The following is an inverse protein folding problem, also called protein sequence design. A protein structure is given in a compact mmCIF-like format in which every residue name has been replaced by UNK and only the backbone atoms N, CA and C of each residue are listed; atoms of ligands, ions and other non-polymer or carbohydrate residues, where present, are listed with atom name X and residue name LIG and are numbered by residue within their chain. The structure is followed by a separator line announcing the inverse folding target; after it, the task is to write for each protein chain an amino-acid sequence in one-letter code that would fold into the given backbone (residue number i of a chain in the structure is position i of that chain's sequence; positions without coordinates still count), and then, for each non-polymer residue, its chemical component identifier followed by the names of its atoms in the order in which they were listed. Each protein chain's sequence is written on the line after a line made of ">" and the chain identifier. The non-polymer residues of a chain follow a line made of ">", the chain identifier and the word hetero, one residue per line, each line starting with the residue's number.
data_IF_163182457872
#
_entry.id   IF_163182457872
#
_cell.length_a   1.000
_cell.length_b   1.000
_cell.length_c   1.000
_cell.angle_alpha   90.00
_cell.angle_beta   90.00
_cell.angle_gamma   90.00
#
_symmetry.space_group_name_H-M   'P 1'
#
loop_
_entity.id
_entity.type
_entity.pdbx_description
1 polymer ?
#
# COMPACT_ATOMS: atom_id res chain seq x y z
N UNK A 1 -3.39 -14.28 2.47
CA UNK A 1 -3.91 -14.15 0.93
C UNK A 1 -3.89 -15.80 0.53
N UNK A 2 -5.00 -16.18 -0.28
CA UNK A 2 -5.22 -17.24 -0.60
C UNK A 2 -5.73 -17.49 -2.34
N UNK A 3 -4.74 -17.46 -3.55
CA UNK A 3 -4.79 -17.22 -4.80
C UNK A 3 -4.95 -16.13 -5.10
N UNK A 4 -6.05 -14.93 -5.70
CA UNK A 4 -6.18 -13.80 -5.85
C UNK A 4 -7.15 -13.28 -4.30
N UNK A 5 -7.55 -13.64 -3.77
CA UNK A 5 -7.92 -13.12 -2.75
C UNK A 5 -7.03 -12.52 -1.36
N UNK A 6 -7.68 -11.85 -0.29
CA UNK A 6 -7.46 -11.35 0.68
C UNK A 6 -8.34 -12.50 1.94
N UNK A 7 -8.00 -13.08 2.72
CA UNK A 7 -8.73 -14.31 3.63
C UNK A 7 -8.22 -13.61 5.02
N UNK A 8 -9.67 -13.79 5.81
CA UNK A 8 -9.51 -14.09 7.05
C UNK A 8 -8.64 -15.42 7.80
N UNK A 9 -8.79 -14.74 8.92
CA UNK A 9 -8.30 -16.53 10.10
C UNK A 9 -9.12 -17.86 9.86
N UNK A 10 -10.69 -17.63 9.19
CA UNK A 10 -11.89 -18.38 9.16
C UNK A 10 -11.86 -18.63 7.81
N UNK A 11 -10.87 -18.35 6.98
CA UNK A 11 -10.81 -18.55 5.34
C UNK A 11 -11.86 -17.85 4.35
N UNK A 12 -12.62 -17.04 4.91
CA UNK A 12 -13.75 -16.19 4.34
C UNK A 12 -12.59 -14.67 3.29
N UNK A 13 -13.34 -14.20 2.59
CA UNK A 13 -12.66 -13.37 1.43
C UNK A 13 -13.21 -12.06 2.50
N UNK A 14 -12.08 -10.98 2.65
CA UNK A 14 -12.51 -9.79 3.40
C UNK A 14 -11.64 -8.80 2.32
N UNK A 15 -12.34 -7.88 2.20
CA UNK A 15 -12.31 -6.49 1.22
C UNK A 15 -11.70 -5.40 2.88
N UNK A 16 -10.46 -4.38 2.51
CA UNK A 16 -10.44 -3.59 3.77
C UNK A 16 -11.00 -2.11 2.59
N UNK A 17 -10.90 -1.46 3.63
CA UNK A 17 -11.78 0.21 3.13
C UNK A 17 -11.32 0.99 3.95
N UNK A 18 -10.66 1.79 3.73
CA UNK A 18 -10.17 3.08 4.48
C UNK A 18 -9.64 4.31 3.85
N UNK A 19 -8.88 4.83 4.69
CA UNK A 19 -8.27 6.23 4.40
C UNK A 19 -6.45 6.33 4.27
N UNK A 20 -5.92 6.65 3.29
CA UNK A 20 -4.93 7.09 3.26
C UNK A 20 -4.45 8.41 3.73
N UNK A 21 -3.35 8.73 4.36
CA UNK A 21 -3.08 9.87 5.03
C UNK A 21 -2.32 10.44 4.16
N UNK A 22 -2.22 11.90 3.54
CA UNK A 22 -1.17 12.57 2.47
C UNK A 22 0.46 12.42 3.26
N UNK A 23 1.05 12.14 2.24
CA UNK A 23 2.44 12.73 2.96
C UNK A 23 2.99 12.48 4.04
N UNK A 24 4.09 11.96 4.75
CA UNK A 24 3.87 12.66 5.99
C UNK A 24 5.35 13.81 6.13
N UNK A 25 6.06 13.61 5.19
CA UNK A 25 7.48 14.46 4.68
C UNK A 25 6.57 15.91 4.72
N UNK A 26 5.64 16.48 4.30
CA UNK A 26 4.87 17.12 4.38
C UNK A 26 3.96 18.43 5.28
N UNK A 27 4.26 19.63 5.50
CA UNK A 27 3.19 20.05 6.17
C UNK A 27 1.68 19.76 5.99
N UNK A 28 1.06 19.83 5.19
CA UNK A 28 -0.06 19.62 4.66
C UNK A 28 -0.77 18.29 5.14
N UNK A 29 0.04 17.19 5.39
CA UNK A 29 0.12 15.87 5.56
C UNK A 29 0.56 15.57 7.13
N UNK A 30 1.75 15.92 7.46
CA UNK A 30 1.72 15.68 9.16
C UNK A 30 0.84 16.00 9.53
N UNK A 31 0.42 17.06 10.20
CA UNK A 31 -0.59 17.25 11.06
C UNK A 31 -1.80 16.28 11.34
N UNK A 32 -1.94 15.13 10.67
CA UNK A 32 -2.97 14.20 10.47
C UNK A 32 -2.45 13.22 11.02
N UNK A 33 -1.27 12.56 11.27
CA UNK A 33 -0.91 11.89 11.71
C UNK A 33 -0.93 11.78 13.47
N UNK A 34 -1.68 11.34 13.79
CA UNK A 34 -2.70 11.49 15.07
C UNK A 34 -2.99 10.72 15.45
N UNK A 35 -3.38 9.75 16.72
CA UNK A 35 -4.49 9.14 17.04
C UNK A 35 -5.56 9.05 17.12
N UNK A 36 -5.83 10.97 17.47
CA UNK A 36 -7.54 11.61 17.27
C UNK A 36 -7.79 10.94 15.62
N UNK A 37 -7.21 11.18 14.60
CA UNK A 37 -7.66 11.05 13.17
C UNK A 37 -7.92 9.90 12.97
N UNK A 38 -7.03 8.85 13.63
CA UNK A 38 -7.26 7.46 13.27
C UNK A 38 -8.67 7.12 14.05
N UNK A 39 -9.10 7.55 15.30
CA UNK A 39 -10.48 7.36 15.87
C UNK A 39 -11.91 7.98 14.89
N UNK A 40 -11.16 9.24 14.66
CA UNK A 40 -12.45 9.49 13.47
C UNK A 40 -12.58 8.67 12.45
N UNK A 41 -11.86 8.29 11.72
CA UNK A 41 -11.86 7.52 10.38
C UNK A 41 -12.85 5.96 10.90
N UNK A 42 -11.92 5.71 12.14
CA UNK A 42 -12.87 4.28 12.32
C UNK A 42 -14.41 4.70 13.28
N UNK A 43 -14.21 5.29 13.77
CA UNK A 43 -15.86 5.76 14.25
C UNK A 43 -16.75 6.86 13.86
N UNK A 44 -16.77 7.26 13.27
CA UNK A 44 -17.35 8.47 12.13
C UNK A 44 -17.15 7.70 10.58
N UNK A 45 -16.11 7.39 10.15
CA UNK A 45 -16.31 7.51 8.70
C UNK A 45 -15.92 5.73 8.09
N UNK A 46 -16.52 4.52 9.64
CA UNK A 46 -16.65 3.09 9.31
C UNK A 46 -15.16 2.45 8.70
N UNK A 47 -14.33 3.33 8.59
CA UNK A 47 -12.98 2.62 8.19
C UNK A 47 -12.54 1.40 8.76
N UNK A 48 -11.89 0.70 8.07
CA UNK A 48 -11.16 -1.05 8.74
C UNK A 48 -9.95 -1.14 8.44
N UNK A 49 -9.20 0.10 7.75
CA UNK A 49 -8.37 0.63 7.63
C UNK A 49 -7.42 1.59 7.90
N UNK A 50 -6.16 2.16 7.79
CA UNK A 50 -5.54 3.31 7.98
C UNK A 50 -4.16 3.33 6.82
N UNK A 51 -4.01 4.37 6.12
CA UNK A 51 -2.44 4.47 5.44
C UNK A 51 -1.88 4.94 5.67
N UNK A 52 -0.58 4.95 5.92
CA UNK A 52 0.39 5.91 6.65
C UNK A 52 1.42 6.03 5.38
N UNK A 53 1.10 6.58 4.59
CA UNK A 53 2.42 7.33 3.47
C UNK A 53 3.66 8.18 4.28
N UNK A 54 4.23 7.17 4.58
CA UNK A 54 5.63 7.44 5.03
C UNK A 54 7.12 8.53 3.82
N UNK A 55 6.56 9.19 3.50
CA UNK A 55 7.31 9.88 2.69
C UNK A 55 9.24 9.47 3.07
N UNK A 56 10.15 9.44 1.75
CA UNK A 56 10.96 8.75 1.99
C UNK A 56 12.65 9.68 1.47
N UNK A 57 12.05 10.05 0.23
CA UNK A 57 13.20 10.59 -0.59
C UNK A 57 12.80 12.57 -0.38
N UNK A 58 11.90 13.01 -0.72
CA UNK A 58 11.02 14.51 -0.81
C UNK A 58 10.52 14.37 0.28
N UNK A 59 10.70 16.21 0.92
CA UNK A 59 10.44 17.03 1.87
C UNK A 59 11.05 16.95 2.69
N UNK A 60 10.61 17.03 3.88
CA UNK A 60 11.46 16.39 5.57
C UNK A 60 11.01 14.46 5.79
N UNK A 61 11.43 13.70 4.38
CA UNK A 61 11.06 12.61 4.83
C UNK A 61 12.23 11.56 5.20
N UNK A 62 12.02 10.14 5.17
CA UNK A 62 12.40 9.38 6.23
C UNK A 62 13.94 9.50 6.02
N UNK A 63 14.67 9.62 4.40
CA UNK A 63 16.11 9.59 4.57
C UNK A 63 17.06 10.97 5.25
N UNK A 64 16.08 11.75 5.39
CA UNK A 64 16.87 12.98 6.02
C UNK A 64 16.14 13.08 7.84
N UNK A 65 15.12 12.82 7.61
CA UNK A 65 14.64 13.16 9.37
C UNK A 65 14.16 11.61 10.38
N UNK A 66 14.68 10.69 9.69
CA UNK A 66 14.19 9.07 10.14
C UNK A 66 13.58 8.79 11.62
N UNK A 67 14.40 9.20 12.62
CA UNK A 67 13.61 9.66 13.82
C UNK A 67 12.30 10.14 13.98
N UNK A 68 12.06 11.10 13.35
CA UNK A 68 11.02 12.29 13.03
C UNK A 68 10.04 11.05 12.37
N UNK A 69 10.13 11.10 11.37
CA UNK A 69 8.98 9.84 10.40
C UNK A 69 9.17 8.63 11.34
N UNK A 70 9.83 7.99 11.57
CA UNK A 70 9.25 6.86 12.78
C UNK A 70 8.77 7.08 13.81
N UNK A 71 8.31 8.13 14.23
CA UNK A 71 7.54 8.86 15.41
C UNK A 71 6.69 9.46 14.95
N UNK A 72 5.57 9.77 13.57
CA UNK A 72 4.52 9.52 12.90
C UNK A 72 4.25 8.33 12.54
N UNK A 73 4.92 7.59 11.91
CA UNK A 73 4.64 6.26 11.51
C UNK A 73 4.49 5.46 12.69
N UNK A 74 4.52 5.48 13.71
CA UNK A 74 4.45 4.86 15.42
C UNK A 74 3.33 5.26 15.94
N UNK A 75 2.77 6.42 15.83
CA UNK A 75 1.60 6.93 16.03
C UNK A 75 0.84 6.58 15.29
N UNK A 76 0.88 6.32 14.19
CA UNK A 76 -0.74 6.04 13.67
C UNK A 76 -0.45 4.51 13.79
N UNK A 77 0.60 3.74 13.60
CA UNK A 77 0.65 2.45 13.92
C UNK A 77 -0.56 1.88 15.64
N UNK A 78 0.10 2.44 16.34
CA UNK A 78 0.38 2.33 17.81
C UNK A 78 -1.99 2.43 17.62
N UNK A 79 -1.84 3.57 17.05
CA UNK A 79 -3.75 4.17 17.59
C UNK A 79 -4.45 3.18 16.59
N UNK A 80 -3.67 2.84 15.45
CA UNK A 80 -4.82 1.45 14.56
C UNK A 80 -5.22 0.45 15.41
N UNK A 81 -4.09 -0.16 15.67
CA UNK A 81 -4.03 -1.34 16.83
C UNK A 81 -4.99 -1.11 17.88
N UNK A 82 -4.96 0.05 18.36
CA UNK A 82 -5.89 0.39 19.81
C UNK A 82 -7.44 0.19 19.51
N UNK A 83 -7.29 0.80 18.02
CA UNK A 83 -8.80 0.61 17.46
C UNK A 83 -9.11 -0.01 16.74
N UNK A 84 -8.46 -1.10 17.06
CA UNK A 84 -8.94 -2.50 16.04
C UNK A 84 -9.02 -2.65 14.87
N UNK A 85 -8.35 -1.84 13.99
CA UNK A 85 -8.22 -1.13 12.07
C UNK A 85 -7.14 -2.13 12.61
N UNK A 86 -6.81 -2.24 10.31
CA UNK A 86 -5.53 -2.45 10.00
C UNK A 86 -4.73 -1.26 9.51
N UNK A 87 -3.86 -1.35 9.68
CA UNK A 87 -2.49 0.11 8.96
C UNK A 87 -1.48 -0.53 8.01
N UNK A 88 -1.89 -0.16 6.84
CA UNK A 88 -0.75 -0.36 5.63
C UNK A 88 0.84 0.84 5.87
N UNK A 89 1.64 0.50 6.70
CA UNK A 89 2.85 1.09 6.48
C UNK A 89 3.47 0.90 5.49
N UNK A 90 3.39 2.55 4.23
CA UNK A 90 4.14 2.47 3.09
C UNK A 90 5.54 3.55 3.18
N UNK A 91 6.18 2.57 2.92
CA UNK A 91 7.54 3.16 2.05
C UNK A 91 7.13 4.10 0.79
N UNK A 92 6.50 5.25 0.82
CA UNK A 92 5.92 6.47 0.05
C UNK A 92 7.46 7.04 -0.80
N UNK A 93 7.62 6.27 -1.74
CA UNK A 93 8.66 6.56 -2.80
C UNK A 93 8.67 6.50 -4.08
N UNK A 94 9.46 6.72 -4.83
CA UNK A 94 9.30 6.82 -6.47
C UNK A 94 10.86 6.14 -6.90
N UNK A 95 11.84 5.98 -5.94
CA UNK A 95 13.38 5.71 -6.63
C UNK A 95 13.35 4.42 -5.68
N UNK A 96 12.70 3.69 -4.81
CA UNK A 96 13.01 2.72 -3.80
C UNK A 96 13.62 1.79 -4.02
N UNK A 97 14.26 1.42 -4.59
CA UNK A 97 15.85 0.81 -5.39
C UNK A 97 16.83 1.33 -5.18
N UNK A 98 17.54 2.48 -5.37
CA UNK A 98 18.33 3.15 -5.01
C UNK A 98 17.76 3.24 -3.43
N UNK A 99 17.44 3.06 -2.52
CA UNK A 99 17.30 3.47 -1.12
C UNK A 99 16.86 2.33 -0.04
N UNK A 100 17.12 0.57 -1.08
CA UNK A 100 16.84 -0.71 -0.98
C UNK A 100 17.75 -1.02 0.60
N UNK A 101 18.79 -0.65 1.02
CA UNK A 101 19.53 -1.00 2.21
C UNK A 101 18.55 0.05 3.32
N UNK A 102 18.02 1.04 3.09
CA UNK A 102 17.26 2.10 3.98
C UNK A 102 15.64 1.32 4.42
N UNK A 103 14.90 0.85 3.48
CA UNK A 103 14.02 0.31 3.26
C UNK A 103 14.02 -0.87 3.82
N UNK A 104 15.00 -1.80 3.75
CA UNK A 104 15.46 -3.30 4.72
C UNK A 104 15.45 -2.61 6.04
N UNK A 105 16.43 -2.23 6.57
CA UNK A 105 16.60 -1.60 8.21
C UNK A 105 14.70 -0.86 8.45
N UNK A 106 14.43 -0.34 7.93
CA UNK A 106 12.75 0.27 8.32
C UNK A 106 12.02 -0.51 8.18
N UNK A 107 11.37 -1.63 7.51
CA UNK A 107 10.98 -2.64 7.91
C UNK A 107 11.09 -3.77 8.70
N UNK A 108 12.17 -3.88 8.97
CA UNK A 108 12.93 -4.81 9.57
C UNK A 108 12.60 -4.41 11.22
N UNK A 109 12.51 -3.15 10.99
CA UNK A 109 12.14 -2.03 12.71
C UNK A 109 10.74 -2.38 13.29
N UNK A 110 10.28 -2.27 12.15
CA UNK A 110 8.32 -2.67 11.48
C UNK A 110 8.25 -3.83 12.30
N UNK A 111 9.11 -4.41 11.60
CA UNK A 111 8.16 -5.85 12.02
C UNK A 111 9.08 -6.81 12.91
N UNK A 112 10.06 -6.44 13.67
CA UNK A 112 10.72 -6.71 14.75
C UNK A 112 9.52 -6.24 16.41
N UNK A 113 8.90 -4.36 15.90
CA UNK A 113 8.50 -4.20 16.26
C UNK A 113 6.62 -4.42 16.55
N UNK A 114 6.52 -4.64 15.54
CA UNK A 114 4.89 -4.83 15.56
C UNK A 114 4.47 -5.98 14.64
N UNK A 115 5.33 -6.93 13.82
CA UNK A 115 5.23 -8.40 13.16
C UNK A 115 4.14 -9.12 13.75
N UNK A 116 4.34 -9.41 15.42
CA UNK A 116 3.46 -10.25 15.73
C UNK A 116 1.83 -9.65 15.85
N UNK A 117 2.01 -8.36 15.30
CA UNK A 117 0.37 -7.96 15.54
C UNK A 117 -0.26 -7.81 14.06
N UNK A 118 -1.42 -8.98 13.61
CA UNK A 118 -2.43 -8.71 12.81
C UNK A 118 -2.75 -7.72 12.24
N UNK A 119 -2.41 -6.80 12.84
CA UNK A 119 -3.36 -5.65 11.82
C UNK A 119 -2.33 -4.72 11.11
N UNK A 120 -0.92 -5.57 10.80
CA UNK A 120 -0.06 -4.94 10.07
C UNK A 120 -0.13 -5.55 8.31
N UNK A 121 0.00 -4.59 7.65
CA UNK A 121 -0.03 -4.78 6.20
C UNK A 121 1.44 -3.68 5.96
N UNK A 122 2.56 -4.09 4.99
CA UNK A 122 3.49 -3.41 4.48
C UNK A 122 3.45 -3.06 3.31
N UNK A 123 3.83 -2.10 2.70
CA UNK A 123 3.57 -1.69 1.50
C UNK A 123 4.89 -1.19 1.44
N UNK A 124 5.62 -1.73 0.43
CA UNK A 124 7.63 -1.48 0.07
C UNK A 124 7.88 -0.72 -0.52
N UNK A 125 7.03 -0.05 -1.50
CA UNK A 125 7.17 0.60 -2.55
C UNK A 125 6.15 1.11 -2.96
N UNK A 126 6.10 2.41 -3.03
CA UNK A 126 4.42 2.96 -3.31
C UNK A 126 4.30 3.26 -4.85
N UNK A 127 5.42 3.72 -5.74
CA UNK A 127 4.73 4.13 -7.34
C UNK A 127 5.75 3.99 -7.96
N UNK A 128 6.87 2.88 -8.42
CA UNK A 128 7.41 2.77 -9.16
C UNK A 128 7.27 3.36 -10.21
N UNK A 129 7.86 4.13 -11.19
CA UNK A 129 7.59 4.92 -12.42
C UNK A 129 8.13 4.15 -13.72
N UNK A 130 9.38 4.62 -13.89
CA UNK A 130 10.06 3.75 -15.25
C UNK A 130 10.59 3.01 -15.22
N UNK A 131 11.26 2.63 -13.49
CA UNK A 131 12.03 1.53 -13.57
C UNK A 131 11.57 0.05 -14.10
N UNK A 132 12.22 -1.03 -14.39
CA UNK A 132 12.42 -2.08 -15.34
C UNK A 132 11.37 -3.11 -13.93
N UNK A 133 10.56 -4.11 -14.46
CA UNK A 133 10.17 -4.85 -13.42
C UNK A 133 10.94 -5.79 -12.71
N UNK A 134 11.53 -6.34 -14.53
CA UNK A 134 12.42 -7.71 -13.83
C UNK A 134 13.64 -7.68 -13.40
N UNK A 135 14.27 -6.27 -13.85
CA UNK A 135 15.65 -5.84 -13.75
C UNK A 135 15.77 -5.11 -12.38
N UNK A 136 14.84 -4.17 -11.90
CA UNK A 136 15.15 -3.47 -11.13
C UNK A 136 13.90 -3.33 -9.62
N UNK A 137 12.59 -3.53 -9.99
CA UNK A 137 11.47 -3.46 -9.08
C UNK A 137 11.31 -5.28 -8.57
N UNK A 138 11.14 -6.35 -8.93
CA UNK A 138 11.07 -7.45 -8.21
C UNK A 138 12.51 -7.80 -7.71
N UNK A 139 13.85 -7.60 -7.75
CA UNK A 139 15.00 -7.62 -7.23
C UNK A 139 15.30 -7.13 -6.43
N UNK A 140 14.40 -6.04 -6.05
CA UNK A 140 14.25 -5.03 -4.87
C UNK A 140 13.17 -5.72 -3.88
N UNK A 141 11.70 -5.93 -4.60
CA UNK A 141 10.86 -6.68 -3.55
C UNK A 141 11.62 -7.93 -2.99
N UNK A 142 12.10 -8.34 -3.80
CA UNK A 142 12.89 -9.95 -3.40
C UNK A 142 13.05 -9.88 -2.17
N UNK A 143 14.04 -8.80 -1.92
CA UNK A 143 15.00 -8.62 -0.86
C UNK A 143 14.14 -7.84 0.51
N UNK A 144 13.88 -7.16 0.60
CA UNK A 144 12.84 -6.61 1.43
C UNK A 144 12.14 -7.64 1.98
N UNK A 145 11.23 -7.92 1.29
CA UNK A 145 10.06 -9.13 1.56
C UNK A 145 11.22 -10.57 1.93
N UNK A 146 12.44 -10.79 1.97
CA UNK A 146 13.14 -11.42 2.39
C UNK A 146 13.60 -11.04 4.07
N UNK A 147 13.81 -9.74 3.87
CA UNK A 147 14.17 -9.39 4.77
C UNK A 147 13.06 -9.31 6.40
N UNK A 148 11.62 -8.59 6.10
CA UNK A 148 10.64 -8.81 6.61
C UNK A 148 10.29 -10.45 6.74
N UNK A 149 10.15 -11.44 5.67
CA UNK A 149 10.16 -12.56 6.17
C UNK A 149 11.20 -13.41 6.96
N UNK A 150 12.49 -12.98 7.66
CA UNK A 150 13.45 -13.58 8.49
C UNK A 150 12.13 -13.13 9.68
N UNK A 151 11.73 -12.36 9.99
CA UNK A 151 11.05 -11.54 10.77
C UNK A 151 9.53 -12.03 11.58
N UNK A 152 8.76 -11.36 10.44
CA UNK A 152 7.32 -11.43 10.62
C UNK A 152 7.06 -12.50 8.84
N UNK A 153 6.39 -14.14 10.04
CA UNK A 153 6.15 -14.99 8.42
C UNK A 153 4.81 -15.30 8.07
N UNK A 154 3.78 -14.21 8.32
CA UNK A 154 2.44 -13.97 8.19
C UNK A 154 2.18 -12.79 7.79
N UNK A 155 2.40 -11.53 7.95
CA UNK A 155 1.30 -10.44 7.34
C UNK A 155 1.65 -10.26 6.25
N UNK A 156 0.39 -9.60 5.56
CA UNK A 156 0.63 -8.95 4.20
C UNK A 156 1.66 -7.56 4.11
N UNK A 157 2.19 -7.98 2.63
CA UNK A 157 3.02 -7.50 1.61
C UNK A 157 2.61 -7.39 0.90
N UNK A 158 2.84 -5.80 0.75
CA UNK A 158 2.08 -5.24 -0.61
C UNK A 158 3.24 -4.38 -2.12
N UNK A 159 2.45 -4.77 -2.91
CA UNK A 159 4.48 -4.47 -3.89
C UNK A 159 4.16 -3.39 -4.65
N UNK A 160 4.65 -3.02 -5.04
CA UNK A 160 4.25 -1.54 -6.01
C UNK A 160 4.71 -1.96 -7.22
N UNK A 161 3.91 -1.73 -8.38
CA UNK A 161 4.23 -1.91 -9.79
C UNK A 161 5.04 -0.77 -10.72
N UNK A 162 5.38 -1.04 -11.58
CA UNK A 162 5.60 -0.06 -12.64
C UNK A 162 4.52 0.79 -13.37
N UNK A 163 5.03 1.96 -13.81
CA UNK A 163 4.19 3.20 -14.12
C UNK A 163 2.94 3.38 -13.44
N UNK A 164 3.87 3.92 -12.00
CA UNK A 164 2.85 4.19 -10.93
C UNK A 164 1.46 3.48 -10.05
N UNK A 165 1.96 2.13 -10.39
CA UNK A 165 1.34 0.84 -9.69
C UNK A 165 0.65 0.79 -10.47
N UNK A 166 0.55 0.67 -11.64
CA UNK A 166 -0.53 0.23 -12.59
C UNK A 166 -0.52 -0.93 -13.65
N UNK A 167 1.33 -1.60 -13.66
CA UNK A 167 1.54 -2.68 -14.89
C UNK A 167 1.18 -3.78 -13.86
N UNK A 168 0.22 -4.44 -12.99
CA UNK A 168 0.06 -5.42 -11.92
C UNK A 168 -0.28 -6.58 -13.33
N UNK A 169 -0.75 -6.49 -14.61
CA UNK A 169 -0.55 -8.01 -15.24
C UNK A 169 0.94 -8.12 -15.87
N UNK A 170 1.77 -7.21 -16.20
CA UNK A 170 2.97 -7.63 -15.92
C UNK A 170 3.68 -8.03 -14.42
N UNK A 171 3.63 -7.84 -13.39
CA UNK A 171 3.93 -8.28 -12.35
C UNK A 171 3.58 -9.58 -12.34
N UNK A 172 1.91 -9.65 -12.50
CA UNK A 172 1.51 -11.27 -12.48
C UNK A 172 2.06 -12.44 -13.32
N UNK A 173 2.55 -11.97 -14.37
CA UNK A 173 3.09 -12.94 -15.23
C UNK A 173 4.76 -12.82 -14.92
N UNK A 174 5.10 -12.30 -14.06
CA UNK A 174 6.86 -12.48 -13.36
C UNK A 174 6.77 -12.56 -11.70
N UNK A 175 5.48 -13.12 -11.31
CA UNK A 175 5.41 -12.72 -9.86
C UNK A 175 6.76 -12.96 -8.86
N UNK A 176 7.07 -12.03 -8.01
CA UNK A 176 7.75 -12.22 -6.52
C UNK A 176 7.49 -13.28 -6.17
N UNK A 177 8.68 -14.37 -5.50
CA UNK A 177 8.01 -15.78 -5.22
C UNK A 177 8.24 -15.25 -3.30
N UNK A 178 6.69 -15.96 -2.64
CA UNK A 178 7.13 -16.10 -1.03
C UNK A 178 5.39 -16.10 -1.06
N UNK A 179 4.89 -16.25 -0.20
CA UNK A 179 3.20 -16.21 1.34
C UNK A 179 3.11 -14.95 1.27
N UNK A 180 1.56 -14.47 1.23
CA UNK A 180 1.10 -13.48 1.62
C UNK A 180 1.21 -11.92 0.79
N UNK A 181 1.38 -12.43 -0.35
CA UNK A 181 1.95 -11.19 -1.32
C UNK A 181 0.69 -10.53 -1.94
N UNK A 182 0.67 -9.51 -1.92
CA UNK A 182 -0.64 -8.99 -3.18
C UNK A 182 0.65 -7.89 -4.27
N UNK A 183 -0.20 -7.21 -4.88
CA UNK A 183 0.21 -6.40 -5.91
C UNK A 183 -0.64 -5.22 -5.99
N UNK A 184 0.56 -3.88 -5.58
CA UNK A 184 -0.22 -2.60 -5.38
C UNK A 184 -1.02 -2.64 -7.22
N UNK A 185 -2.04 -2.13 -7.17
CA UNK A 185 -2.82 -0.94 -8.12
C UNK A 185 -2.98 0.64 -8.08
N UNK A 186 -3.03 1.55 -8.60
CA UNK A 186 -3.11 2.95 -8.50
C UNK A 186 -4.15 3.34 -9.25
N UNK A 187 -5.69 3.76 -8.69
CA UNK A 187 -6.31 4.71 -10.00
C UNK A 187 -6.66 6.00 -9.63
N UNK A 188 -6.99 6.65 -10.59
CA UNK A 188 -7.32 8.29 -10.48
C UNK A 188 -8.96 7.93 -11.58
N UNK A 189 -9.81 8.49 -10.88
CA UNK A 189 -11.30 7.57 -11.50
C UNK A 189 -11.30 8.53 -13.00
N UNK A 190 -11.00 10.15 -12.82
CA UNK A 190 -11.24 10.59 -13.64
C UNK A 190 -9.93 10.58 -15.24
N UNK A 191 -8.56 10.15 -14.22
CA UNK A 191 -8.06 9.66 -15.65
C UNK A 191 -7.88 7.96 -16.21
N UNK A 192 -7.71 7.15 -14.93
CA UNK A 192 -7.72 6.06 -15.60
C UNK A 192 -9.21 5.34 -15.56
N UNK A 193 -9.53 4.28 -16.66
CA UNK A 193 -10.92 4.01 -17.07
C UNK A 193 -10.91 2.67 -17.21
N UNK A 194 -11.75 2.25 -18.01
CA UNK A 194 -11.67 0.67 -18.07
C UNK A 194 -10.67 0.11 -19.35
N UNK A 195 -9.85 0.70 -19.25
CA UNK A 195 -8.24 -0.29 -19.84
C UNK A 195 -7.49 -0.47 -18.35
N UNK A 196 -7.26 0.37 -17.66
CA UNK A 196 -6.56 -0.54 -16.37
C UNK A 196 -7.35 -1.49 -15.30
N UNK A 197 -8.91 -1.20 -15.56
CA UNK A 197 -9.68 -2.52 -15.01
C UNK A 197 -9.23 -3.37 -15.72
N UNK A 198 -9.30 -3.95 -17.36
CA UNK A 198 -8.62 -4.93 -18.42
C UNK A 198 -7.15 -5.47 -17.89
N UNK A 199 -6.37 -4.45 -17.35
CA UNK A 199 -5.15 -4.93 -16.66
C UNK A 199 -5.45 -5.53 -15.36
N UNK A 200 -6.01 -5.20 -14.37
CA UNK A 200 -6.20 -5.38 -13.05
C UNK A 200 -7.00 -7.50 -13.19
N UNK A 201 -8.35 -7.08 -14.17
CA UNK A 201 -8.62 -8.41 -14.34
C UNK A 201 -7.66 -9.35 -15.07
N UNK A 202 -6.90 -9.12 -16.10
CA UNK A 202 -5.91 -10.38 -16.77
C UNK A 202 -4.72 -10.29 -15.75
N UNK A 203 -4.06 -9.23 -14.46
CA UNK A 203 -3.76 -10.23 -13.16
C UNK A 203 -4.15 -10.91 -12.51
N UNK A 204 -5.85 -10.54 -12.28
CA UNK A 204 -6.72 -11.70 -11.51
C UNK A 204 -7.29 -12.42 -11.73
N UNK A 205 -7.03 -12.85 -13.07
CA UNK A 205 -7.01 -14.19 -13.83
C UNK A 205 -5.61 -15.06 -13.67
N UNK A 206 -4.89 -14.62 -13.89
CA UNK A 206 -3.82 -14.98 -13.40
C UNK A 206 -3.27 -15.66 -12.29
N UNK A 207 -4.47 -15.73 -11.17
CA UNK A 207 -4.98 -15.96 -9.58
C UNK A 207 -3.24 -15.66 -8.58
N UNK A 208 -3.28 -13.74 -9.00
CA UNK A 208 -2.59 -13.27 -8.19
C UNK A 208 -3.66 -12.07 -7.50
N UNK A 209 -3.40 -12.10 -5.87
CA UNK A 209 -3.80 -11.15 -5.15
C UNK A 209 -3.47 -9.54 -5.85
N UNK A 210 -4.62 -8.54 -5.86
CA UNK A 210 -4.13 -7.14 -6.10
C UNK A 210 -4.64 -6.30 -5.12
N UNK A 211 -4.04 -5.21 -4.31
CA UNK A 211 -4.62 -4.53 -3.70
C UNK A 211 -4.47 -3.34 -3.90
N UNK A 212 -5.56 -2.34 -3.82
CA UNK A 212 -5.82 -0.89 -4.31
C UNK A 212 -5.51 -0.14 -2.91
N UNK A 213 -3.74 0.43 -2.76
CA UNK A 213 -3.67 0.61 -1.30
C UNK A 213 -3.81 2.71 -1.65
N UNK A 214 -4.03 2.98 -2.98
CA UNK A 214 -4.39 4.01 -2.81
C UNK A 214 -5.27 4.53 -4.56
N UNK A 215 -6.11 5.23 -4.11
CA UNK A 215 -7.03 5.52 -5.23
C UNK A 215 -7.27 7.24 -5.13
N UNK A 216 -7.69 8.07 -6.53
CA UNK A 216 -8.30 9.13 -6.45
C UNK A 216 -9.79 9.30 -7.12
N UNK A 217 -10.85 10.05 -7.08
CA UNK A 217 -12.07 10.06 -7.62
C UNK A 217 -11.76 11.64 -8.43
N UNK A 218 -10.54 12.16 -8.94
CA UNK A 218 -10.24 12.75 -9.41
C UNK A 218 -9.59 12.40 -10.57
N UNK A 219 -8.71 13.69 -11.47
CA UNK A 219 -7.60 13.14 -12.32
C UNK A 219 -6.39 12.90 -11.36
N UNK A 220 -5.13 12.38 -12.17
CA UNK A 220 -3.89 11.51 -11.71
C UNK A 220 -3.22 12.88 -11.04
N UNK A 221 -3.18 14.22 -11.44
CA UNK A 221 -2.71 15.29 -10.98
C UNK A 221 -2.99 16.03 -9.36
N UNK A 222 -3.93 15.01 -8.89
CA UNK A 222 -5.24 14.89 -7.64
C UNK A 222 -6.02 16.66 -7.97
N UNK A 223 -5.97 16.75 -8.85
CA UNK A 223 -7.21 18.52 -9.44
C UNK A 223 -7.89 18.21 -10.10
N UNK A 224 -9.21 19.19 -10.53
CA UNK A 224 -9.98 18.92 -11.22
C UNK A 224 -11.61 18.19 -10.26
N UNK A 225 -12.12 18.52 -11.09
CA UNK A 225 -14.14 18.00 -10.79
C UNK A 225 -14.02 16.24 -10.62
N UNK A 226 -14.88 15.83 -9.58
CA UNK A 226 -15.41 14.48 -8.87
C UNK A 226 -15.51 13.63 -10.50
N UNK A 227 -15.04 12.95 -10.99
CA UNK A 227 -16.05 12.08 -11.80
C UNK A 227 -16.63 10.89 -11.38
N UNK A 228 -17.40 10.87 -10.80
CA UNK A 228 -19.08 10.13 -10.18
C UNK A 228 -19.17 9.22 -10.94
N UNK A 229 -19.08 9.09 -12.31
CA UNK A 229 -19.51 7.85 -13.14
C UNK A 229 -18.17 6.57 -13.01
N UNK A 230 -17.32 7.05 -13.37
CA UNK A 230 -15.90 6.43 -13.13
C UNK A 230 -15.80 5.79 -11.63
N UNK A 231 -15.69 6.65 -10.53
CA UNK A 231 -15.28 6.07 -9.51
C UNK A 231 -16.48 4.75 -8.75
N UNK A 232 -17.71 5.08 -9.85
CA UNK A 232 -18.75 3.91 -9.52
C UNK A 232 -18.49 2.41 -10.07
N UNK A 233 -17.91 2.67 -11.37
CA UNK A 233 -17.87 1.85 -11.86
C UNK A 233 -16.19 0.94 -11.75
N UNK A 234 -15.68 1.58 -10.96
CA UNK A 234 -14.41 1.34 -9.99
C UNK A 234 -14.83 0.34 -9.06
N UNK A 235 -15.56 0.81 -8.13
CA UNK A 235 -15.85 0.36 -6.95
C UNK A 235 -16.93 -1.03 -7.36
N UNK A 236 -17.74 -0.88 -8.27
CA UNK A 236 -18.44 -2.03 -8.65
C UNK A 236 -17.27 -2.78 -9.10
N UNK A 237 -16.15 -2.82 -10.04
CA UNK A 237 -14.92 -3.90 -10.26
C UNK A 237 -14.74 -4.77 -9.25
N UNK A 238 -14.23 -3.91 -8.11
CA UNK A 238 -13.27 -3.81 -7.03
C UNK A 238 -14.48 -4.65 -6.18
N UNK A 239 -15.47 -4.65 -5.98
CA UNK A 239 -16.69 -5.28 -5.37
C UNK A 239 -17.00 -6.48 -5.71
N UNK A 240 -16.94 -6.95 -7.03
CA UNK A 240 -17.14 -8.12 -7.45
C UNK A 240 -15.86 -9.03 -7.98
N UNK A 241 -14.64 -8.44 -7.07
CA UNK A 241 -13.50 -9.01 -7.28
C UNK A 241 -12.75 -9.25 -5.93
N UNK A 242 -13.56 -9.45 -4.81
CA UNK A 242 -13.15 -9.71 -3.37
C UNK A 242 -12.35 -10.88 -3.46
#
# INVERSE_FOLDING_TARGET
>A
VKGKQIVGSNGQAVALHGMSLFWSSFSEGSPFYRAQVVQILKCQWNANLVRVAMGVEEGSGYLSNPSAQMNLVETVVNAAIAQGIYVIVDWHDHNAQNHQSQAIDFFQKIAKKYGSNPHIIYETFNEPTSQDWAGQIKPYHEKVVAAIRAIDKKNIIVLGTRTWSQEVDTAASNPVSGSNLCYTLHYYAATHKADLRTKAQNALNKNVCIFVTEYGTVSADGNGGVDEQSSKDWWTFLDNNK
#
